data_IF_808449882122
#
_entry.id   IF_808449882122
#
_cell.length_a   1.000
_cell.length_b   1.000
_cell.length_c   1.000
_cell.angle_alpha   90.00
_cell.angle_beta   90.00
_cell.angle_gamma   90.00
#
_symmetry.space_group_name_H-M   'P 1'
#
loop_
_entity.id
_entity.type
_entity.pdbx_description
1 polymer ?
#
# COMPACT_ATOMS: atom_id res chain seq x y z
N UNK A 1 -7.41 2.28 -12.86
CA UNK A 1 -6.59 0.63 -12.93
C UNK A 1 -5.81 1.04 -13.95
N UNK A 2 -4.96 0.17 -13.41
CA UNK A 2 -3.88 0.12 -14.63
C UNK A 2 -4.18 -0.14 -15.88
N UNK A 3 -3.16 0.65 -16.66
CA UNK A 3 -3.26 0.94 -18.40
C UNK A 3 -2.31 -0.79 -19.00
N UNK A 4 -3.54 -1.20 -19.74
CA UNK A 4 -3.04 -2.98 -20.45
C UNK A 4 -1.64 -2.52 -21.43
N UNK A 5 -1.46 -1.23 -22.25
CA UNK A 5 -0.59 -0.53 -22.89
C UNK A 5 0.53 -0.13 -22.28
N UNK A 6 0.62 0.08 -21.07
CA UNK A 6 2.13 0.13 -20.54
C UNK A 6 2.86 -0.78 -20.12
N UNK A 7 4.40 -0.75 -20.64
CA UNK A 7 5.54 -1.52 -20.34
C UNK A 7 5.48 -1.85 -18.52
N UNK A 8 4.42 -3.43 -17.96
CA UNK A 8 4.95 -3.48 -16.45
C UNK A 8 6.13 -3.15 -15.98
N UNK A 9 6.40 -1.83 -15.00
CA UNK A 9 8.12 -2.02 -14.34
C UNK A 9 7.54 -2.33 -13.12
N UNK A 10 8.35 -3.57 -12.48
CA UNK A 10 8.25 -4.40 -11.76
C UNK A 10 7.11 -5.10 -11.39
N UNK A 11 7.53 -6.79 -10.96
CA UNK A 11 6.55 -7.60 -10.95
C UNK A 11 5.62 -7.24 -9.53
N UNK A 12 4.74 -7.25 -9.14
CA UNK A 12 4.03 -6.84 -7.63
C UNK A 12 4.53 -8.15 -7.01
N UNK A 13 4.56 -7.70 -5.69
CA UNK A 13 4.44 -8.73 -4.66
C UNK A 13 3.54 -9.28 -4.11
N UNK A 14 2.80 -10.39 -3.96
CA UNK A 14 1.80 -10.77 -3.37
C UNK A 14 2.32 -10.64 -2.11
N UNK A 15 0.93 -9.99 -1.42
CA UNK A 15 0.95 -10.52 0.20
C UNK A 15 0.87 -11.99 0.61
N UNK A 16 1.65 -12.32 1.10
CA UNK A 16 1.23 -14.12 1.70
C UNK A 16 0.27 -13.56 2.47
N UNK A 17 -0.41 -14.79 2.68
CA UNK A 17 -1.63 -15.72 3.87
C UNK A 17 -2.78 -14.76 3.08
N UNK A 18 -3.66 -15.28 4.13
CA UNK A 18 -5.44 -14.82 4.17
C UNK A 18 -6.32 -13.55 4.98
N UNK A 19 -6.82 -12.71 4.79
CA UNK A 19 -7.63 -12.30 5.38
C UNK A 19 -8.16 -12.50 6.41
N UNK A 20 -7.37 -11.94 7.89
CA UNK A 20 -8.58 -12.22 8.76
C UNK A 20 -9.78 -12.71 8.82
N UNK A 21 -10.17 -14.09 9.13
CA UNK A 21 -11.80 -13.76 9.99
C UNK A 21 -12.17 -12.34 10.53
N UNK A 22 -12.95 -12.02 10.14
CA UNK A 22 -13.68 -10.29 10.51
C UNK A 22 -14.75 -10.70 11.63
N UNK A 23 -15.11 -11.55 11.61
CA UNK A 23 -16.29 -12.25 12.98
C UNK A 23 -15.72 -12.55 14.09
N UNK A 24 -14.28 -13.23 14.00
CA UNK A 24 -13.53 -14.05 15.14
C UNK A 24 -12.01 -13.01 14.82
N UNK A 25 -11.79 -11.98 14.60
CA UNK A 25 -10.27 -11.35 14.66
C UNK A 25 -9.80 -12.00 15.83
N UNK A 26 -7.89 -12.29 15.89
CA UNK A 26 -7.10 -12.38 16.26
C UNK A 26 -7.60 -11.46 17.64
N UNK A 27 -6.94 -11.80 18.75
CA UNK A 27 -6.83 -11.22 20.13
C UNK A 27 -5.96 -10.11 20.44
N UNK A 28 -4.65 -10.86 19.35
CA UNK A 28 -3.66 -9.27 19.19
C UNK A 28 -3.61 -8.38 18.07
N UNK A 29 -2.70 -7.92 17.29
CA UNK A 29 -2.84 -7.11 15.83
C UNK A 29 -3.58 -7.99 15.31
N UNK A 30 -4.51 -7.34 14.46
CA UNK A 30 -5.36 -7.98 13.73
C UNK A 30 -4.53 -8.43 12.45
N UNK A 31 -3.51 -7.64 12.41
CA UNK A 31 -2.29 -8.15 10.76
C UNK A 31 -1.63 -9.27 11.34
N UNK A 32 -0.81 -9.67 12.09
CA UNK A 32 -0.01 -10.49 12.89
C UNK A 32 -0.15 -12.19 11.87
N UNK A 33 -1.17 -12.47 11.23
CA UNK A 33 -1.19 -13.65 10.35
C UNK A 33 -0.63 -13.40 9.08
N UNK A 34 -0.35 -12.15 8.64
CA UNK A 34 0.52 -11.65 7.46
C UNK A 34 1.59 -11.00 7.27
N UNK A 35 2.15 -10.35 9.01
CA UNK A 35 2.73 -9.32 8.88
C UNK A 35 3.95 -10.20 8.75
N UNK A 36 4.74 -9.75 8.32
CA UNK A 36 6.13 -10.13 7.96
C UNK A 36 7.03 -10.03 8.58
N UNK A 37 6.71 -8.52 9.34
CA UNK A 37 7.57 -8.09 10.77
C UNK A 37 7.37 -8.42 11.91
N UNK A 38 6.51 -9.44 12.28
CA UNK A 38 5.57 -9.79 13.61
C UNK A 38 6.19 -10.28 14.43
N UNK A 39 6.23 -10.32 15.73
CA UNK A 39 7.07 -10.83 16.79
C UNK A 39 5.53 -11.25 17.95
N UNK A 40 6.16 -11.85 19.21
CA UNK A 40 5.39 -12.80 19.87
C UNK A 40 4.18 -11.73 20.19
N UNK A 41 4.42 -10.01 20.94
CA UNK A 41 3.48 -9.37 21.15
C UNK A 41 2.69 -8.89 20.38
N UNK A 42 2.73 -9.16 19.21
CA UNK A 42 1.61 -8.89 18.22
C UNK A 42 0.44 -10.07 18.12
N UNK A 43 0.82 -11.83 18.76
CA UNK A 43 -0.37 -12.13 18.92
C UNK A 43 -0.88 -12.42 19.95
N UNK A 44 -0.46 -11.06 21.14
CA UNK A 44 -1.16 -11.15 22.27
C UNK A 44 -1.75 -10.22 22.33
N UNK A 45 -1.31 -8.99 21.91
CA UNK A 45 -1.56 -7.73 22.48
C UNK A 45 -1.92 -6.72 21.23
N UNK A 46 -2.68 -5.95 21.40
CA UNK A 46 -3.66 -4.90 20.42
C UNK A 46 -2.80 -3.91 20.80
N UNK A 47 -1.87 -3.03 19.25
CA UNK A 47 -0.99 -2.02 19.84
C UNK A 47 -2.24 -0.84 19.89
N UNK A 48 -1.15 0.31 20.90
CA UNK A 48 -2.56 1.51 20.80
C UNK A 48 -2.33 2.47 19.77
N UNK A 49 -3.18 3.36 19.27
CA UNK A 49 -2.57 4.05 17.97
C UNK A 49 -1.95 4.80 18.99
N UNK A 50 -0.59 5.26 18.12
CA UNK A 50 0.43 5.92 18.51
C UNK A 50 1.57 7.26 17.25
N UNK A 51 1.97 8.58 17.72
CA UNK A 51 2.40 8.77 16.35
C UNK A 51 3.71 7.89 16.13
N UNK A 52 4.45 7.63 15.47
CA UNK A 52 5.43 7.32 14.27
C UNK A 52 6.55 7.88 14.44
N UNK A 53 7.67 7.96 15.28
CA UNK A 53 9.07 8.79 15.58
C UNK A 53 9.57 9.03 13.73
N UNK A 54 10.02 9.73 13.40
CA UNK A 54 11.01 10.30 12.42
C UNK A 54 9.76 10.13 11.04
N UNK A 55 8.11 10.37 11.59
CA UNK A 55 7.32 10.05 10.58
C UNK A 55 6.40 12.14 10.13
N UNK A 56 5.71 12.09 9.74
CA UNK A 56 5.39 13.14 9.62
C UNK A 56 4.60 13.82 10.94
N UNK A 57 3.80 14.73 11.96
CA UNK A 57 3.44 15.24 13.12
C UNK A 57 1.67 14.55 13.08
N UNK A 58 1.18 14.30 12.35
CA UNK A 58 0.13 13.40 12.02
C UNK A 58 -0.12 12.50 11.40
N UNK A 59 1.23 11.36 11.02
CA UNK A 59 1.06 9.91 10.94
C UNK A 59 1.14 9.24 12.27
N UNK A 60 0.17 8.68 12.95
CA UNK A 60 -0.39 7.55 13.71
C UNK A 60 -0.31 5.98 12.88
N UNK A 61 0.08 5.28 14.16
CA UNK A 61 -0.33 3.42 13.97
C UNK A 61 -0.53 3.00 14.99
N UNK A 62 -1.06 1.84 14.70
CA UNK A 62 -1.13 0.61 15.79
C UNK A 62 -0.36 -0.54 15.52
N UNK A 63 1.04 -0.02 15.53
CA UNK A 63 2.13 -0.96 15.26
C UNK A 63 2.79 -0.95 16.18
N UNK A 64 3.24 -2.02 17.11
CA UNK A 64 4.49 -2.27 17.86
C UNK A 64 5.77 -2.13 17.33
N UNK A 65 6.06 -2.17 16.21
CA UNK A 65 7.30 -2.13 15.83
C UNK A 65 7.42 -0.71 15.47
N UNK A 66 6.51 -0.06 15.00
CA UNK A 66 6.79 1.68 14.50
C UNK A 66 6.54 2.49 15.55
N UNK A 67 5.83 2.15 16.77
CA UNK A 67 5.99 2.97 18.14
C UNK A 67 6.79 3.04 18.27
N UNK A 68 7.51 4.35 19.26
CA UNK A 68 8.64 4.60 20.21
C UNK A 68 9.00 3.35 20.90
N UNK A 69 10.54 3.08 20.93
CA UNK A 69 11.24 1.83 21.05
C UNK A 69 10.79 0.60 20.02
N UNK A 70 9.49 0.32 19.30
CA UNK A 70 9.63 -0.58 18.44
C UNK A 70 11.04 -0.46 17.08
N UNK A 71 10.77 -2.02 16.49
CA UNK A 71 12.17 -2.35 15.88
C UNK A 71 11.93 -1.82 14.29
N UNK A 72 11.46 -1.13 13.82
CA UNK A 72 10.77 -0.48 12.67
C UNK A 72 10.98 1.04 12.76
N UNK A 73 11.77 1.48 13.54
CA UNK A 73 11.29 3.42 13.81
C UNK A 73 12.24 3.90 12.72
N UNK A 74 13.71 2.96 12.82
CA UNK A 74 14.69 3.72 12.04
C UNK A 74 15.16 2.85 10.57
N UNK A 75 13.92 2.35 10.49
CA UNK A 75 13.68 1.75 8.77
C UNK A 75 13.41 2.83 7.87
N UNK A 76 14.64 3.03 6.77
CA UNK A 76 14.35 3.36 5.44
C UNK A 76 13.70 2.72 4.47
N UNK A 77 12.19 2.94 4.61
CA UNK A 77 11.06 2.38 3.98
C UNK A 77 11.37 3.07 2.50
N UNK A 78 12.09 4.07 2.13
CA UNK A 78 11.52 4.30 0.77
C UNK A 78 13.05 4.00 0.08
N UNK A 79 14.07 3.47 0.85
CA UNK A 79 15.42 2.46 0.41
C UNK A 79 15.00 0.89 0.20
N UNK A 80 14.21 0.20 1.38
CA UNK A 80 13.81 -0.72 1.22
C UNK A 80 12.61 -1.16 0.38
N UNK A 81 11.64 -0.59 0.34
CA UNK A 81 10.30 -1.33 -0.56
C UNK A 81 10.45 -0.43 -1.81
N UNK A 82 11.03 0.51 -1.98
CA UNK A 82 11.36 1.46 -3.79
C UNK A 82 10.65 2.58 -3.44
N UNK A 83 10.22 3.55 -2.86
CA UNK A 83 9.50 4.72 -3.15
C UNK A 83 10.50 5.92 -3.62
N UNK A 84 9.36 6.40 -4.08
CA UNK A 84 9.48 7.92 -5.32
C UNK A 84 10.97 8.52 -6.02
N UNK A 85 12.15 7.59 -6.20
CA UNK A 85 13.38 7.76 -6.54
C UNK A 85 12.82 8.14 -8.29
N UNK A 86 11.78 7.13 -8.84
CA UNK A 86 11.23 7.06 -10.56
C UNK A 86 10.69 8.41 -10.56
N UNK A 87 9.91 8.70 -9.45
CA UNK A 87 9.50 10.10 -9.78
C UNK A 87 9.87 11.07 -10.86
N UNK A 88 11.10 11.90 -10.56
CA UNK A 88 11.72 12.60 -11.36
C UNK A 88 12.18 11.83 -13.05
N UNK A 89 12.28 10.68 -13.01
CA UNK A 89 12.77 10.06 -13.98
C UNK A 89 11.30 9.78 -14.61
N UNK A 90 10.24 9.18 -14.26
CA UNK A 90 8.98 9.62 -14.57
C UNK A 90 8.22 10.76 -15.30
N UNK A 91 8.63 11.89 -14.33
CA UNK A 91 8.08 12.62 -14.58
C UNK A 91 8.66 13.67 -16.03
N UNK A 92 10.13 12.88 -15.64
CA UNK A 92 11.08 13.25 -17.53
C UNK A 92 10.52 12.78 -18.77
N UNK A 93 10.00 11.08 -18.53
CA UNK A 93 9.18 10.61 -19.44
C UNK A 93 8.27 10.94 -19.85
N UNK A 94 7.56 11.33 -18.87
CA UNK A 94 5.77 12.05 -19.29
C UNK A 94 5.74 12.84 -19.88
N UNK A 95 6.98 14.13 -19.77
CA UNK A 95 7.67 15.31 -20.24
C UNK A 95 7.75 15.26 -21.58
N UNK A 96 8.50 14.36 -22.13
CA UNK A 96 8.80 13.75 -23.40
C UNK A 96 7.87 12.70 -24.55
N UNK A 97 6.32 12.99 -23.55
CA UNK A 97 5.57 12.05 -24.30
C UNK A 97 4.12 13.19 -25.53
N UNK A 98 4.44 12.83 -26.33
CA UNK A 98 3.73 13.91 -27.21
C UNK A 98 2.36 14.18 -27.51
N UNK A 99 2.16 15.15 -27.55
CA UNK A 99 0.79 15.45 -26.88
C UNK A 99 -0.51 15.56 -27.67
N UNK A 100 -0.52 14.18 -27.97
CA UNK A 100 -1.35 13.72 -29.25
C UNK A 100 -2.51 13.00 -28.53
N UNK A 101 -3.35 12.93 -27.72
CA UNK A 101 -4.86 12.93 -28.24
C UNK A 101 -5.90 13.40 -27.16
N UNK A 102 -5.86 14.46 -27.21
CA UNK A 102 -7.34 15.23 -26.42
C UNK A 102 -8.30 15.15 -27.77
N UNK A 103 -8.80 13.80 -27.30
CA UNK A 103 -9.96 12.92 -28.46
C UNK A 103 -11.13 14.01 -27.89
N UNK A 104 -11.81 14.61 -28.24
CA UNK A 104 -12.85 15.84 -27.85
C UNK A 104 -14.13 14.53 -27.20
N UNK A 105 -14.39 14.26 -25.87
CA UNK A 105 -15.34 13.72 -24.88
C UNK A 105 -16.55 12.90 -25.61
N UNK A 106 -16.50 11.65 -26.51
CA UNK A 106 -17.79 11.22 -26.28
C UNK A 106 -17.69 9.68 -25.37
N UNK A 107 -18.33 10.07 -23.92
CA UNK A 107 -18.04 8.99 -23.14
C UNK A 107 -18.74 7.58 -23.65
N UNK A 108 -17.88 6.38 -23.68
CA UNK A 108 -18.21 5.31 -24.60
C UNK A 108 -19.49 4.80 -23.52
N UNK A 109 -20.58 4.12 -24.59
CA UNK A 109 -21.95 3.71 -23.89
C UNK A 109 -21.69 2.69 -23.18
N UNK A 110 -22.41 2.94 -21.89
CA UNK A 110 -21.79 1.97 -20.54
C UNK A 110 -22.46 0.89 -21.06
N UNK A 111 -21.80 -0.64 -20.93
CA UNK A 111 -22.28 -1.98 -20.79
C UNK A 111 -23.60 -2.06 -19.86
N UNK A 112 -24.69 -2.76 -20.39
CA UNK A 112 -25.96 -3.22 -20.00
C UNK A 112 -25.27 -3.92 -18.65
N UNK A 113 -26.27 -3.47 -18.00
CA UNK A 113 -26.22 -4.41 -16.68
C UNK A 113 -26.20 -5.62 -16.50
N UNK A 114 -25.44 -6.46 -15.83
CA UNK A 114 -25.07 -8.15 -16.24
C UNK A 114 -26.60 -8.62 -15.10
N UNK A 115 -27.33 -9.79 -15.92
CA UNK A 115 -28.33 -10.45 -15.15
C UNK A 115 -27.57 -10.82 -13.88
N UNK A 116 -28.69 -10.26 -13.25
CA UNK A 116 -28.79 -11.14 -11.37
C UNK A 116 -29.50 -12.27 -11.45
N UNK A 117 -28.32 -13.45 -11.60
CA UNK A 117 -29.10 -14.46 -11.03
C UNK A 117 -28.87 -15.05 -9.61
#
# INVERSE_FOLDING_TARGET
IPRLDEHRKAKLVPIEGLPPDLIAPPPGCRFEPRCQYRRDVCKEKEPELKRIPNAKPDHEARCWGTQEGGWLVDTDWHREIGDTRVIEEIKKEVADLPAETKKDGEEPPLPPPSPVN
#
